data_IF_173556640982
#
_entry.id   IF_173556640982
#
_cell.length_a   1.000
_cell.length_b   1.000
_cell.length_c   1.000
_cell.angle_alpha   90.00
_cell.angle_beta   90.00
_cell.angle_gamma   90.00
#
_symmetry.space_group_name_H-M   'P 1'
#
loop_
_entity.id
_entity.type
_entity.pdbx_description
1 polymer ?
#
# COMPACT_ATOMS: atom_id res chain seq x y z
N UNK A 1 -22.09 -3.13 4.49
CA UNK A 1 -21.61 -3.90 5.35
C UNK A 1 -19.90 -3.62 5.15
N UNK A 2 -19.73 -3.85 6.24
CA UNK A 2 -17.84 -3.29 6.69
C UNK A 2 -17.43 -4.75 6.20
N UNK A 3 -16.17 -4.51 5.74
CA UNK A 3 -15.79 -6.17 5.11
C UNK A 3 -14.05 -5.63 6.12
N UNK A 4 -13.74 -6.94 6.93
CA UNK A 4 -12.96 -7.23 7.24
C UNK A 4 -11.60 -7.32 6.65
N UNK A 5 -10.64 -6.78 7.36
CA UNK A 5 -9.26 -6.93 6.75
C UNK A 5 -8.83 -8.53 6.59
N UNK A 6 -8.30 -8.94 5.61
CA UNK A 6 -7.64 -10.35 5.37
C UNK A 6 -5.79 -10.63 5.45
N UNK A 7 -5.82 -11.68 6.02
CA UNK A 7 -3.99 -12.25 6.05
C UNK A 7 -3.79 -13.17 5.06
N UNK A 8 -3.19 -13.59 5.47
CA UNK A 8 -2.36 -15.18 4.81
C UNK A 8 -3.29 -16.61 4.64
N UNK A 9 -4.28 -16.41 5.80
CA UNK A 9 -5.42 -17.55 5.92
C UNK A 9 -6.04 -17.44 6.16
N UNK A 10 -6.62 -16.60 5.23
CA UNK A 10 -8.22 -15.86 4.85
C UNK A 10 -8.81 -15.22 3.70
N UNK A 11 -7.08 -14.91 3.03
CA UNK A 11 -7.39 -14.08 1.57
C UNK A 11 -8.40 -14.60 0.64
N UNK A 12 -9.14 -13.85 0.25
CA UNK A 12 -10.30 -14.56 -1.18
C UNK A 12 -10.22 -13.07 -1.89
N UNK A 13 -10.00 -13.68 -3.00
CA UNK A 13 -9.99 -12.72 -4.48
C UNK A 13 -11.49 -12.17 -4.95
N UNK A 14 -12.45 -12.72 -4.35
CA UNK A 14 -13.93 -12.04 -4.73
C UNK A 14 -14.12 -11.19 -3.51
N UNK A 15 -13.83 -11.01 -2.20
CA UNK A 15 -14.17 -10.30 -1.53
C UNK A 15 -13.12 -8.82 -1.65
N UNK A 16 -11.42 -9.13 -2.55
CA UNK A 16 -11.06 -8.06 -2.33
C UNK A 16 -11.38 -7.24 -3.82
N UNK A 17 -12.06 -7.80 -5.08
CA UNK A 17 -12.54 -7.65 -5.91
C UNK A 17 -13.92 -6.17 -5.68
N UNK A 18 -14.41 -6.10 -4.22
CA UNK A 18 -15.43 -5.56 -4.08
C UNK A 18 -15.22 -4.60 -2.79
N UNK A 19 -13.64 -4.59 -2.30
CA UNK A 19 -12.64 -3.80 -1.64
C UNK A 19 -13.45 -2.34 -1.24
N UNK A 20 -13.53 -1.20 -0.64
CA UNK A 20 -13.83 0.42 -0.39
C UNK A 20 -12.46 0.85 -0.13
N UNK A 21 -11.33 0.47 0.24
CA UNK A 21 -10.38 0.95 0.68
C UNK A 21 -9.56 0.96 -0.31
N UNK A 22 -8.73 1.85 -1.26
CA UNK A 22 -7.30 1.76 -2.19
C UNK A 22 -6.09 2.34 -1.89
N UNK A 23 -5.05 1.74 -2.08
CA UNK A 23 -4.06 2.88 -2.14
C UNK A 23 -3.40 3.55 -3.52
N UNK A 24 -3.63 4.57 -3.78
CA UNK A 24 -3.63 5.15 -5.24
C UNK A 24 -1.43 5.36 -5.27
N UNK A 25 -0.63 4.43 -6.33
CA UNK A 25 0.33 4.20 -6.20
C UNK A 25 1.02 5.92 -7.10
N UNK A 26 2.37 6.39 -7.12
CA UNK A 26 3.07 7.34 -8.00
C UNK A 26 2.98 7.15 -9.54
N UNK A 27 2.67 5.82 -9.87
CA UNK A 27 2.58 5.63 -11.78
C UNK A 27 1.18 5.11 -11.84
N UNK A 28 0.33 5.75 -10.79
CA UNK A 28 -1.24 5.95 -11.29
C UNK A 28 -2.26 4.56 -11.79
N UNK A 29 -1.50 3.30 -10.34
CA UNK A 29 -2.25 2.26 -9.92
C UNK A 29 -3.00 2.50 -8.73
N UNK A 30 -4.45 2.06 -8.81
CA UNK A 30 -4.82 1.91 -7.78
C UNK A 30 -5.58 0.08 -7.12
N UNK A 31 -4.50 0.25 -5.93
CA UNK A 31 -4.44 -1.17 -5.22
C UNK A 31 -5.44 -1.52 -4.37
N UNK A 32 -6.57 -2.80 -4.27
CA UNK A 32 -6.80 -2.72 -2.69
C UNK A 32 -6.40 -2.99 -2.02
N UNK A 33 -6.55 -2.62 -0.35
CA UNK A 33 -5.95 -2.39 0.87
C UNK A 33 -5.12 -3.56 0.99
N UNK A 34 -6.07 -5.10 0.90
CA UNK A 34 -5.43 -6.62 1.43
C UNK A 34 -4.43 -6.85 0.24
N UNK A 35 -4.86 -6.11 -0.71
CA UNK A 35 -4.22 -6.85 -2.46
C UNK A 35 -2.11 -5.78 -2.03
N UNK A 36 -2.54 -4.88 -1.57
CA UNK A 36 -1.38 -4.11 -1.06
C UNK A 36 -0.46 -4.23 -0.09
N UNK A 37 -0.90 -4.67 1.74
CA UNK A 37 -0.38 -4.97 2.94
C UNK A 37 -0.62 -6.84 2.62
N UNK A 38 -1.24 -7.60 2.04
CA UNK A 38 -1.29 -8.82 2.53
C UNK A 38 -1.42 -9.52 1.11
N UNK A 39 -1.46 -10.98 1.34
CA UNK A 39 -2.30 -11.65 -0.35
C UNK A 39 -0.73 -11.52 -1.14
N UNK A 40 -0.74 -11.20 -2.53
CA UNK A 40 0.13 -11.06 -3.37
C UNK A 40 1.65 -9.61 -3.02
N UNK A 41 0.71 -8.60 -2.04
CA UNK A 41 1.70 -8.05 -1.09
C UNK A 41 2.53 -6.86 -2.14
N UNK A 42 1.38 -5.58 -2.86
CA UNK A 42 2.37 -5.10 -3.84
C UNK A 42 3.49 -4.07 -3.39
N UNK A 43 2.97 -4.03 -1.84
CA UNK A 43 3.82 -3.37 -1.28
C UNK A 43 5.03 -3.39 -1.39
N UNK A 44 5.87 -4.06 -1.50
CA UNK A 44 7.41 -4.17 -1.41
C UNK A 44 7.68 -3.53 -3.18
N UNK A 45 7.28 -3.50 -3.82
CA UNK A 45 8.12 -3.47 -4.97
C UNK A 45 7.22 -2.05 -5.62
N UNK A 46 6.31 -1.44 -4.78
CA UNK A 46 5.53 -0.06 -4.87
C UNK A 46 6.85 0.46 -4.07
N UNK A 47 7.32 0.33 -3.48
CA UNK A 47 8.22 1.05 -2.03
C UNK A 47 9.43 1.08 -2.37
N UNK A 48 10.17 -0.25 -3.09
CA UNK A 48 11.06 -0.10 -3.61
C UNK A 48 11.48 0.29 -5.04
N UNK A 49 10.16 0.77 -5.26
CA UNK A 49 10.43 1.63 -6.97
C UNK A 49 9.99 3.35 -6.85
N UNK A 50 9.64 3.56 -5.37
CA UNK A 50 9.03 4.92 -5.22
C UNK A 50 9.75 5.58 -3.91
N UNK A 51 10.04 5.35 -2.84
CA UNK A 51 10.32 5.71 -1.70
C UNK A 51 11.69 6.29 -1.91
N UNK A 52 12.08 7.10 -0.85
CA UNK A 52 12.85 7.94 -1.30
C UNK A 52 13.85 7.66 0.47
N UNK A 53 15.28 7.42 0.59
CA UNK A 53 16.20 7.37 1.79
C UNK A 53 15.21 8.88 2.36
N UNK A 54 15.39 8.09 4.01
CA UNK A 54 15.12 9.58 4.72
C UNK A 54 16.14 10.66 5.14
N UNK A 55 17.30 10.30 4.65
CA UNK A 55 18.29 11.33 4.92
C UNK A 55 17.94 12.25 3.74
N UNK A 56 17.35 11.78 2.23
CA UNK A 56 17.61 12.63 0.88
C UNK A 56 16.08 13.65 1.29
N UNK A 57 14.98 12.82 2.19
CA UNK A 57 13.82 13.31 2.26
C UNK A 57 14.03 14.91 3.17
N UNK A 58 14.64 14.44 4.52
CA UNK A 58 14.97 15.76 5.28
C UNK A 58 16.20 16.91 4.54
N UNK A 59 16.98 16.46 3.42
CA UNK A 59 17.23 17.11 2.79
C UNK A 59 16.38 18.51 2.07
N UNK A 60 15.42 17.81 1.25
CA UNK A 60 14.17 18.11 0.68
C UNK A 60 13.42 19.18 1.90
N UNK A 61 13.06 18.80 2.49
CA UNK A 61 11.62 19.14 3.29
C UNK A 61 12.32 19.92 4.79
N UNK A 62 13.51 19.41 4.98
CA UNK A 62 13.81 19.65 6.72
C UNK A 62 13.09 18.94 7.71
N UNK A 63 13.34 18.93 8.72
CA UNK A 63 13.07 18.24 10.37
C UNK A 63 11.75 17.83 10.80
N UNK A 64 11.12 18.70 10.24
CA UNK A 64 9.64 19.08 11.05
C UNK A 64 8.49 18.01 11.15
N UNK A 65 8.73 17.16 10.33
CA UNK A 65 7.95 16.22 9.87
C UNK A 65 8.72 14.73 9.69
N UNK A 66 9.75 14.18 10.37
CA UNK A 66 10.48 13.25 10.44
C UNK A 66 11.41 13.41 11.31
#
# INVERSE_FOLDING_TARGET
GAMHFMDAYNYDIERVKRCSIHYTTPDMKLIPFCAYNSGPVYRTGVEKKFSVPLAEWRKRHGDQYT
#
